data_IF_363628979337
#
_entry.id   IF_363628979337
#
_cell.length_a   1.000
_cell.length_b   1.000
_cell.length_c   1.000
_cell.angle_alpha   90.00
_cell.angle_beta   90.00
_cell.angle_gamma   90.00
#
_symmetry.space_group_name_H-M   'P 1'
#
loop_
_entity.id
_entity.type
_entity.pdbx_description
1 polymer ?
#
# COMPACT_ATOMS: atom_id res chain seq x y z
N UNK A 1 5.72 30.46 6.50
CA UNK A 1 6.06 29.65 5.09
C UNK A 1 4.99 28.59 5.66
N UNK A 2 5.14 27.90 6.89
CA UNK A 2 3.99 26.47 7.38
C UNK A 2 2.91 27.37 7.45
N UNK A 3 2.67 28.57 8.52
CA UNK A 3 1.35 28.93 9.08
C UNK A 3 0.28 29.60 7.75
N UNK A 4 1.10 30.30 6.76
CA UNK A 4 0.58 30.79 5.45
C UNK A 4 -0.01 29.28 4.43
N UNK A 5 0.49 28.17 4.64
CA UNK A 5 0.11 27.45 4.38
C UNK A 5 -0.91 26.69 4.59
N UNK A 6 -1.35 26.36 5.72
CA UNK A 6 -2.49 25.93 6.25
C UNK A 6 -2.43 24.50 6.80
N UNK A 7 -0.88 24.06 6.99
CA UNK A 7 -1.00 22.64 6.87
C UNK A 7 -0.99 22.79 8.54
N UNK A 8 -1.72 21.24 8.51
CA UNK A 8 -2.46 20.96 10.11
C UNK A 8 -1.74 19.43 10.60
N UNK A 9 -0.88 19.02 9.39
CA UNK A 9 -0.09 17.78 10.26
C UNK A 9 1.44 17.53 9.07
N UNK A 10 1.88 16.60 9.27
CA UNK A 10 3.06 15.91 8.40
C UNK A 10 3.44 14.57 8.52
N UNK A 11 3.16 13.86 7.52
CA UNK A 11 3.29 12.50 6.83
C UNK A 11 5.17 12.34 7.30
N UNK A 12 5.82 11.48 8.33
CA UNK A 12 6.76 11.56 8.72
C UNK A 12 7.33 9.50 8.08
N UNK A 13 8.59 9.55 7.24
CA UNK A 13 8.89 8.29 7.32
C UNK A 13 10.42 7.99 7.99
N UNK A 14 10.72 8.53 8.20
CA UNK A 14 12.44 8.96 9.26
C UNK A 14 12.42 9.94 10.56
N UNK A 15 12.24 9.33 11.75
CA UNK A 15 12.43 9.94 12.99
C UNK A 15 13.63 10.53 13.44
N UNK A 16 14.78 10.29 12.52
CA UNK A 16 15.72 11.57 12.83
C UNK A 16 15.19 12.84 12.68
N UNK A 17 14.57 12.86 11.26
CA UNK A 17 13.80 14.62 10.77
C UNK A 17 13.09 14.86 11.26
N UNK A 18 11.93 14.45 12.19
CA UNK A 18 10.71 14.10 12.81
C UNK A 18 11.40 15.01 13.74
N UNK A 19 12.49 14.37 15.07
CA UNK A 19 13.32 14.96 15.90
C UNK A 19 13.96 15.81 15.94
N UNK A 20 14.35 16.32 14.81
CA UNK A 20 15.29 17.48 14.48
C UNK A 20 14.02 18.45 14.20
N UNK A 21 13.11 18.32 13.85
CA UNK A 21 12.26 19.61 13.36
C UNK A 21 11.00 19.83 15.06
N UNK A 22 11.41 18.69 15.82
CA UNK A 22 10.97 19.16 16.71
C UNK A 22 11.74 19.83 17.79
N UNK A 23 12.83 19.75 17.80
CA UNK A 23 14.35 20.30 18.67
C UNK A 23 14.39 21.54 17.95
N UNK A 24 14.44 21.97 16.27
CA UNK A 24 14.65 23.23 15.82
C UNK A 24 13.56 23.75 15.59
N UNK A 25 12.32 23.37 15.66
CA UNK A 25 10.93 24.40 16.06
C UNK A 25 9.76 23.96 16.54
N UNK A 26 10.08 23.88 17.79
CA UNK A 26 9.31 23.92 19.09
C UNK A 26 7.52 24.04 19.09
N UNK A 27 7.51 25.26 18.99
CA UNK A 27 6.17 25.99 18.28
C UNK A 27 5.56 25.62 17.24
N UNK A 28 6.18 24.91 15.91
CA UNK A 28 6.08 24.77 14.80
C UNK A 28 4.93 23.48 15.28
N UNK A 29 6.33 22.30 16.17
CA UNK A 29 5.86 21.09 16.12
C UNK A 29 4.66 20.57 17.04
N UNK A 30 4.21 21.72 17.55
CA UNK A 30 2.82 22.06 18.57
C UNK A 30 1.66 22.13 17.95
N UNK A 31 2.12 22.90 16.56
CA UNK A 31 0.89 22.88 16.04
C UNK A 31 0.32 22.23 14.90
N UNK A 32 1.65 21.03 14.41
CA UNK A 32 1.84 20.05 13.69
C UNK A 32 0.49 18.86 14.14
N UNK A 33 0.51 17.62 13.41
CA UNK A 33 -0.10 16.16 13.52
C UNK A 33 1.15 15.88 12.78
N UNK A 34 1.81 14.65 13.77
CA UNK A 34 2.74 14.12 13.68
C UNK A 34 2.16 12.50 12.80
N UNK A 35 1.47 12.66 11.74
CA UNK A 35 1.25 11.00 10.93
C UNK A 35 2.21 10.23 10.41
N UNK A 36 2.77 8.91 11.17
CA UNK A 36 3.41 7.70 10.30
C UNK A 36 3.04 7.58 9.13
N UNK A 37 4.35 7.47 8.45
CA UNK A 37 4.21 6.60 6.92
C UNK A 37 3.54 5.69 7.05
N UNK A 38 3.24 5.00 5.93
CA UNK A 38 2.43 3.33 5.61
C UNK A 38 3.90 2.61 6.06
N UNK A 39 5.08 3.18 5.15
CA UNK A 39 6.31 2.64 5.11
C UNK A 39 7.06 2.34 6.77
N UNK A 40 6.48 2.84 7.75
CA UNK A 40 6.58 2.75 9.16
C UNK A 40 6.11 1.19 9.75
N UNK A 41 5.36 -0.01 9.13
CA UNK A 41 4.64 -0.94 9.15
C UNK A 41 4.72 -1.58 10.60
N UNK A 42 3.41 -0.42 10.23
CA UNK A 42 2.20 -0.71 11.70
C UNK A 42 1.57 -1.90 11.69
N UNK A 43 2.18 -3.61 12.18
CA UNK A 43 1.69 -4.23 11.93
C UNK A 43 1.39 -5.17 13.14
N UNK A 44 1.03 -4.65 14.48
CA UNK A 44 0.92 -5.08 15.43
C UNK A 44 0.61 -4.17 16.71
N UNK A 45 0.14 -4.14 17.49
CA UNK A 45 -0.23 -3.38 18.65
C UNK A 45 1.16 -2.99 19.91
N UNK A 46 2.05 -3.67 19.91
CA UNK A 46 3.33 -3.51 20.74
C UNK A 46 4.43 -2.03 19.73
N UNK A 47 4.07 -2.55 18.32
CA UNK A 47 4.83 -1.45 17.89
C UNK A 47 4.14 0.27 17.53
N UNK A 48 2.81 -0.07 17.15
CA UNK A 48 2.08 1.04 17.53
C UNK A 48 2.28 2.17 18.58
N UNK A 49 2.57 1.41 19.52
CA UNK A 49 1.95 2.01 21.34
C UNK A 49 3.32 2.46 21.27
N UNK A 50 4.39 1.80 20.50
CA UNK A 50 5.99 2.51 20.70
C UNK A 50 6.31 3.39 20.24
N UNK A 51 5.36 3.26 18.64
CA UNK A 51 5.36 4.91 18.11
C UNK A 51 4.65 5.78 18.20
N UNK A 52 3.66 5.93 18.77
CA UNK A 52 3.18 7.23 19.63
C UNK A 52 3.32 7.28 20.47
N UNK A 53 4.11 6.37 21.43
CA UNK A 53 4.49 7.54 22.72
C UNK A 53 6.17 7.88 22.19
N UNK A 54 6.57 7.56 21.07
CA UNK A 54 8.00 8.03 21.03
C UNK A 54 7.27 9.88 19.74
N UNK A 55 6.69 9.49 19.26
CA UNK A 55 5.33 10.70 18.62
C UNK A 55 5.60 11.72 19.86
N UNK A 56 4.90 11.15 20.53
CA UNK A 56 4.19 11.95 22.09
C UNK A 56 5.09 13.06 22.49
N UNK A 57 6.45 12.32 22.61
CA UNK A 57 7.70 12.95 23.55
C UNK A 57 8.41 14.10 22.15
N UNK A 58 8.09 14.15 20.89
CA UNK A 58 8.74 15.34 20.15
C UNK A 58 7.48 16.55 20.38
N UNK A 59 6.83 16.49 21.02
CA UNK A 59 6.32 17.52 20.86
C UNK A 59 4.72 17.98 20.38
N UNK A 60 4.84 17.08 18.70
CA UNK A 60 3.81 17.06 17.68
C UNK A 60 2.59 16.51 18.37
N UNK A 61 1.47 16.86 17.94
CA UNK A 61 -0.32 16.53 17.98
C UNK A 61 0.25 14.89 17.61
N UNK A 62 -0.47 14.06 18.69
CA UNK A 62 -0.28 12.52 17.73
C UNK A 62 -1.36 12.74 16.69
N UNK A 63 -1.17 11.83 15.75
CA UNK A 63 -1.92 11.11 15.00
C UNK A 63 -3.76 11.39 15.05
N UNK A 64 -4.21 11.51 14.45
CA UNK A 64 -5.99 11.23 14.38
C UNK A 64 -5.98 10.25 13.56
N UNK A 65 -5.29 9.47 12.62
CA UNK A 65 -5.23 8.44 11.99
C UNK A 65 -4.07 7.88 11.51
N UNK A 66 -3.86 6.21 11.28
CA UNK A 66 -2.70 5.70 11.01
C UNK A 66 -3.12 4.42 9.93
N UNK A 67 -1.98 4.88 8.82
CA UNK A 67 -2.56 3.37 8.06
C UNK A 67 -1.63 2.36 8.40
N UNK A 68 -2.25 1.30 8.72
CA UNK A 68 -1.64 0.30 8.79
C UNK A 68 -0.77 -0.71 7.77
N UNK A 69 0.24 -1.53 8.12
CA UNK A 69 0.83 -2.14 7.39
C UNK A 69 0.57 -3.22 6.55
N UNK A 70 0.47 -2.77 5.20
CA UNK A 70 -0.23 -3.58 3.86
C UNK A 70 -0.10 -4.92 3.98
N UNK A 71 0.74 -5.69 4.51
CA UNK A 71 0.90 -6.92 4.49
C UNK A 71 -0.66 -7.92 5.73
N UNK A 72 -0.92 -6.73 6.15
CA UNK A 72 -2.52 -7.39 7.00
C UNK A 72 -2.83 -7.37 6.47
N UNK A 73 -3.05 -7.03 4.84
CA UNK A 73 -4.01 -7.16 3.87
C UNK A 73 -4.35 -8.23 3.58
N UNK A 74 -3.56 -9.46 3.83
CA UNK A 74 -3.84 -10.85 3.72
C UNK A 74 -3.37 -11.86 5.06
N UNK A 75 -3.55 -11.10 5.99
CA UNK A 75 -3.41 -11.97 7.32
C UNK A 75 -4.74 -11.74 8.39
N UNK A 76 -6.29 -11.59 7.95
CA UNK A 76 -7.17 -11.74 8.09
C UNK A 76 -7.01 -11.73 9.95
N UNK A 77 -6.55 -12.82 10.54
CA UNK A 77 -6.33 -12.86 11.79
C UNK A 77 -6.03 -11.70 12.57
N UNK A 78 -4.69 -11.65 11.92
CA UNK A 78 -4.11 -10.59 12.47
C UNK A 78 -4.36 -9.14 12.35
N UNK A 79 -4.93 -9.00 11.01
CA UNK A 79 -5.70 -7.65 10.78
C UNK A 79 -6.76 -7.42 11.94
N UNK A 80 -7.16 -8.60 12.75
CA UNK A 80 -8.39 -8.19 13.82
C UNK A 80 -7.82 -8.51 14.70
N UNK A 81 -6.55 -9.21 15.19
CA UNK A 81 -6.03 -8.95 16.46
C UNK A 81 -5.35 -7.25 16.23
N UNK A 82 -4.88 -6.49 15.25
CA UNK A 82 -4.16 -5.22 15.91
C UNK A 82 -5.38 -4.44 15.68
N UNK A 83 -6.12 -4.43 14.84
CA UNK A 83 -7.37 -3.65 15.01
C UNK A 83 -7.58 -3.33 16.40
N UNK A 84 -8.35 -4.73 16.87
CA UNK A 84 -9.19 -4.88 18.41
C UNK A 84 -8.19 -4.30 19.21
N UNK A 85 -6.80 -4.21 19.41
CA UNK A 85 -5.61 -3.79 20.11
C UNK A 85 -6.01 -2.44 20.18
N UNK A 86 -6.32 -1.79 18.89
CA UNK A 86 -5.91 -0.60 18.82
C UNK A 86 -7.44 0.39 19.15
N UNK A 87 -8.29 -0.41 19.14
CA UNK A 87 -9.77 -0.32 19.76
C UNK A 87 -9.64 0.19 20.92
N UNK A 88 -9.30 -1.26 21.42
CA UNK A 88 -9.51 -0.93 23.08
C UNK A 88 -7.88 0.46 23.82
N UNK A 89 -6.99 0.22 23.17
CA UNK A 89 -5.86 1.23 23.52
C UNK A 89 -5.77 2.52 23.33
N UNK A 90 -6.40 3.06 22.23
CA UNK A 90 -6.51 4.13 21.23
C UNK A 90 -7.90 4.43 20.79
N UNK A 91 -9.34 4.35 21.40
CA UNK A 91 -10.58 4.57 21.30
C UNK A 91 -10.59 5.40 19.67
N UNK A 92 -10.21 6.60 19.96
CA UNK A 92 -10.28 7.88 19.12
C UNK A 92 -9.75 7.41 17.98
N UNK A 93 -8.44 6.70 17.72
CA UNK A 93 -7.68 6.37 16.72
C UNK A 93 -8.24 6.00 15.41
N UNK A 94 -8.51 6.75 14.00
CA UNK A 94 -8.73 6.05 12.82
C UNK A 94 -7.85 5.36 12.05
N UNK A 95 -8.33 3.74 11.89
CA UNK A 95 -7.59 3.06 11.19
C UNK A 95 -7.72 2.87 9.53
N UNK A 96 -6.56 2.77 9.11
CA UNK A 96 -6.75 3.09 7.18
C UNK A 96 -5.74 1.56 6.80
N UNK A 97 -6.64 1.06 5.72
CA UNK A 97 -5.47 0.13 5.21
C UNK A 97 -4.89 1.14 3.88
N UNK A 98 -3.54 0.16 3.17
CA UNK A 98 -3.51 0.67 1.66
C UNK A 98 -4.21 -0.16 0.86
N UNK A 99 -4.83 0.05 0.36
CA UNK A 99 -6.19 -0.59 -0.67
C UNK A 99 -5.24 -1.25 -2.03
N UNK A 100 -4.71 -0.44 -2.67
CA UNK A 100 -4.18 -0.54 -4.20
C UNK A 100 -2.82 -1.01 -4.53
N UNK A 101 -1.70 -0.96 -3.34
CA UNK A 101 -0.55 -1.27 -3.33
C UNK A 101 -0.16 -3.26 -4.01
N UNK A 102 0.46 -3.04 -5.03
CA UNK A 102 0.57 -4.72 -5.67
C UNK A 102 1.89 -5.08 -5.45
N UNK A 103 2.51 -4.60 -4.40
CA UNK A 103 4.14 -5.62 -3.77
C UNK A 103 3.98 -6.58 -4.20
N UNK A 104 5.17 -7.42 -3.96
CA UNK A 104 5.27 -8.57 -3.64
C UNK A 104 5.16 -9.14 -2.12
N UNK A 105 4.25 -10.16 -1.16
CA UNK A 105 4.61 -10.17 0.11
C UNK A 105 5.55 -10.81 0.38
N UNK A 106 6.07 -10.16 1.79
CA UNK A 106 7.15 -10.27 2.20
C UNK A 106 8.13 -10.29 1.54
N UNK A 107 7.90 -8.80 0.61
CA UNK A 107 9.55 -8.83 -0.40
C UNK A 107 10.60 -8.50 0.29
N UNK A 108 11.75 -9.40 0.00
CA UNK A 108 12.74 -9.09 0.56
C UNK A 108 13.79 -8.10 0.73
N UNK A 109 13.67 -7.21 -0.46
CA UNK A 109 13.88 -6.05 -1.04
C UNK A 109 13.14 -5.13 -0.46
N UNK A 110 12.17 -4.66 0.18
CA UNK A 110 10.91 -3.95 0.47
C UNK A 110 11.57 -2.59 1.40
N UNK A 111 13.07 -3.07 2.56
CA UNK A 111 13.34 -2.06 3.28
C UNK A 111 14.15 -1.40 2.47
N UNK A 112 15.25 -2.20 1.15
CA UNK A 112 16.05 -1.20 0.94
C UNK A 112 15.58 -0.58 -0.09
N UNK A 113 14.45 -0.85 -0.79
CA UNK A 113 13.97 -0.68 -1.57
C UNK A 113 12.71 0.89 -1.52
N UNK A 114 12.43 1.02 -0.23
CA UNK A 114 12.08 2.51 0.29
C UNK A 114 12.86 3.22 0.75
N UNK A 115 14.20 2.42 1.04
CA UNK A 115 15.36 3.71 1.17
C UNK A 115 16.12 4.14 0.09
N UNK A 116 15.77 3.38 -1.14
CA UNK A 116 16.52 4.03 -2.49
C UNK A 116 15.43 5.06 -3.05
N UNK A 117 14.25 4.87 -2.25
CA UNK A 117 13.30 5.87 -3.35
C UNK A 117 13.54 7.06 -2.29
N UNK A 118 13.60 6.98 -1.04
CA UNK A 118 13.50 8.48 -0.14
C UNK A 118 15.30 8.91 -0.83
N UNK A 119 16.05 8.17 -1.17
CA UNK A 119 17.23 8.74 -1.02
C UNK A 119 17.62 9.30 -2.95
N UNK A 120 16.77 9.22 -3.51
CA UNK A 120 16.20 9.30 -4.93
C UNK A 120 15.11 10.66 -4.49
N UNK A 121 14.50 10.76 -4.05
CA UNK A 121 13.68 11.70 -3.61
C UNK A 121 13.98 12.99 -3.05
N UNK A 122 15.12 12.46 -2.25
CA UNK A 122 16.18 13.55 -1.15
C UNK A 122 17.03 14.22 -2.36
N UNK A 123 17.20 13.64 -3.82
CA UNK A 123 18.09 14.35 -4.46
C UNK A 123 19.47 13.89 -4.46
N UNK A 124 19.99 12.71 -3.31
CA UNK A 124 21.27 12.21 -2.84
C UNK A 124 21.57 10.94 -3.45
N UNK A 125 20.48 10.44 -4.55
CA UNK A 125 21.10 9.32 -5.39
C UNK A 125 20.04 9.58 -6.79
N UNK A 126 21.09 8.79 -7.67
CA UNK A 126 20.31 9.18 -9.10
C UNK A 126 19.24 7.65 -9.39
N UNK A 127 18.30 7.72 -10.51
CA UNK A 127 17.06 7.02 -10.49
C UNK A 127 17.38 5.78 -10.97
N UNK A 128 17.35 4.76 -10.03
CA UNK A 128 17.86 3.65 -10.36
C UNK A 128 16.63 2.45 -9.58
N UNK A 129 15.55 3.03 -9.33
CA UNK A 129 14.50 1.97 -9.22
C UNK A 129 14.33 1.20 -9.84
N UNK A 130 13.86 2.04 -11.03
CA UNK A 130 13.54 0.96 -11.74
C UNK A 130 14.36 -0.49 -12.31
N UNK A 131 15.61 -0.08 -12.74
CA UNK A 131 16.68 -0.79 -13.34
C UNK A 131 16.55 -2.33 -12.14
N UNK A 132 17.07 -1.56 -11.07
CA UNK A 132 17.36 -2.61 -9.67
C UNK A 132 16.18 -3.39 -9.53
N UNK A 133 14.70 -3.11 -9.79
CA UNK A 133 13.66 -3.79 -9.38
C UNK A 133 13.81 -4.59 -10.60
N UNK A 134 13.88 -4.71 -12.18
CA UNK A 134 14.05 -5.28 -13.34
C UNK A 134 14.61 -6.59 -12.74
N UNK A 135 16.36 -5.93 -12.76
CA UNK A 135 17.36 -6.91 -12.67
C UNK A 135 17.33 -8.00 -11.32
N UNK A 136 16.71 -7.08 -10.31
CA UNK A 136 16.65 -7.99 -8.92
C UNK A 136 15.54 -8.51 -7.82
N UNK A 137 14.64 -7.42 -8.50
CA UNK A 137 13.60 -7.39 -7.25
C UNK A 137 12.44 -7.25 -8.40
N UNK A 138 10.93 -7.45 -7.99
CA UNK A 138 9.78 -7.61 -8.11
C UNK A 138 9.51 -7.56 -9.66
N UNK A 139 9.86 -6.63 -10.32
CA UNK A 139 9.18 -6.62 -11.59
C UNK A 139 10.26 -7.97 -12.52
N UNK A 140 11.44 -8.24 -11.75
CA UNK A 140 11.76 -9.75 -12.26
C UNK A 140 11.05 -11.02 -11.89
N UNK A 141 10.59 -10.68 -10.53
CA UNK A 141 9.52 -11.82 -9.98
C UNK A 141 8.24 -12.32 -10.26
N UNK A 142 8.15 -11.17 -11.35
CA UNK A 142 6.10 -10.78 -11.80
C UNK A 142 6.79 -11.19 -13.42
N UNK A 143 7.92 -10.96 -13.75
CA UNK A 143 8.03 -11.56 -15.00
C UNK A 143 8.18 -13.06 -15.35
N UNK A 144 8.46 -13.79 -14.12
CA UNK A 144 8.85 -15.13 -14.25
C UNK A 144 7.68 -15.76 -13.50
N UNK A 145 6.87 -15.56 -12.85
CA UNK A 145 5.89 -15.89 -11.63
C UNK A 145 4.96 -15.07 -12.16
N UNK A 146 3.91 -14.51 -12.98
CA UNK A 146 2.78 -13.22 -13.28
C UNK A 146 1.98 -13.72 -11.78
N UNK A 147 1.30 -14.97 -12.30
CA UNK A 147 0.55 -14.99 -10.75
C UNK A 147 0.83 -14.88 -9.59
N UNK A 148 2.18 -14.47 -9.10
CA UNK A 148 2.30 -13.62 -7.59
C UNK A 148 1.34 -12.58 -7.72
N UNK A 149 1.02 -11.74 -8.64
CA UNK A 149 0.13 -10.67 -8.42
C UNK A 149 -1.14 -11.13 -7.40
N UNK A 150 -1.52 -12.72 -7.63
CA UNK A 150 -2.32 -12.87 -6.91
C UNK A 150 -2.39 -12.89 -5.29
N UNK A 151 -1.33 -13.02 -4.72
CA UNK A 151 -0.32 -13.16 -3.20
C UNK A 151 0.04 -11.81 -2.79
N UNK A 152 -0.04 -10.41 -3.75
CA UNK A 152 0.10 -9.07 -3.63
C UNK A 152 -1.18 -8.68 -2.38
N UNK A 153 -0.76 -7.83 -1.62
CA UNK A 153 -1.31 -7.30 -0.86
C UNK A 153 -2.67 -5.90 -1.29
N UNK A 154 -3.20 -6.42 -2.00
CA UNK A 154 -4.09 -5.39 -2.44
C UNK A 154 -5.43 -5.80 -2.19
N UNK A 155 -6.07 -5.10 -1.64
CA UNK A 155 -7.90 -5.12 -1.54
C UNK A 155 -8.83 -5.17 -2.98
N UNK A 156 -9.20 -5.99 -3.23
CA UNK A 156 -10.25 -6.15 -4.00
C UNK A 156 -11.56 -4.58 -3.70
N UNK A 157 -12.30 -4.32 -4.52
CA UNK A 157 -13.54 -2.97 -4.17
C UNK A 157 -14.05 -3.96 -3.76
N UNK A 158 -14.92 -5.03 -4.17
CA UNK A 158 -16.23 -5.82 -3.85
C UNK A 158 -15.50 -6.14 -2.65
N UNK A 159 -14.68 -6.57 -1.80
CA UNK A 159 -14.10 -6.97 -0.73
C UNK A 159 -14.30 -5.68 0.66
N UNK A 160 -14.73 -4.84 -0.04
CA UNK A 160 -13.89 -3.43 1.06
C UNK A 160 -15.09 -3.55 2.00
N UNK A 161 -16.03 -4.07 2.26
CA UNK A 161 -16.93 -4.03 3.25
C UNK A 161 -16.77 -4.98 4.64
N UNK A 162 -16.03 -5.60 4.34
CA UNK A 162 -15.40 -6.75 5.33
C UNK A 162 -14.37 -6.31 5.95
N UNK A 163 -13.49 -5.01 5.28
CA UNK A 163 -12.56 -4.81 5.85
C UNK A 163 -13.12 -3.16 6.26
N UNK A 164 -14.46 -2.37 5.96
CA UNK A 164 -14.20 -1.44 6.82
C UNK A 164 -15.11 -1.94 8.09
N UNK A 165 -15.53 -3.48 8.47
CA UNK A 165 -16.11 -3.86 10.23
C UNK A 165 -14.98 -4.02 10.65
N UNK A 166 -13.12 -4.10 10.07
CA UNK A 166 -12.29 -3.76 10.82
C UNK A 166 -11.68 -2.38 10.87
N UNK A 167 -11.37 -1.97 9.70
CA UNK A 167 -11.25 -0.51 10.10
C UNK A 167 -11.71 0.75 9.46
N UNK A 168 -11.36 2.01 9.87
CA UNK A 168 -12.30 3.44 9.15
C UNK A 168 -12.65 3.88 7.82
N UNK A 169 -11.33 2.81 6.98
CA UNK A 169 -11.36 3.40 5.68
C UNK A 169 -9.93 2.99 4.61
N UNK A 170 -9.68 3.61 3.32
CA UNK A 170 -8.72 3.23 2.52
C UNK A 170 -7.97 4.61 2.26
N UNK A 171 -6.64 3.99 2.21
CA UNK A 171 -5.31 4.62 1.54
C UNK A 171 -5.04 4.23 0.16
N UNK A 172 -5.07 5.32 -0.65
CA UNK A 172 -5.02 4.72 -1.94
C UNK A 172 -3.67 5.79 -2.63
N UNK A 173 -2.97 4.25 -3.24
CA UNK A 173 -1.54 4.72 -3.78
C UNK A 173 -1.41 4.89 -5.62
N UNK A 174 -0.20 5.62 -6.36
CA UNK A 174 -0.29 5.46 -7.37
C UNK A 174 -0.11 7.23 -7.62
N UNK A 175 0.10 8.06 -7.08
CA UNK A 175 0.55 9.32 -6.97
C UNK A 175 0.73 10.55 -8.06
N UNK A 176 1.97 9.45 -8.59
CA UNK A 176 3.20 9.59 -9.55
C UNK A 176 2.33 9.17 -10.85
N UNK A 177 0.56 8.34 -10.99
CA UNK A 177 0.48 8.20 -12.06
C UNK A 177 -0.87 8.66 -12.30
N UNK A 178 -0.71 10.55 -11.83
CA UNK A 178 -1.91 11.33 -11.90
C UNK A 178 -3.66 11.20 -11.72
N UNK A 179 -3.88 12.22 -12.19
CA UNK A 179 -5.51 12.48 -11.44
C UNK A 179 -6.44 11.39 -12.00
N UNK A 180 -6.25 10.95 -13.35
CA UNK A 180 -7.11 9.93 -13.85
C UNK A 180 -6.99 8.27 -13.39
N UNK A 181 -5.73 7.91 -12.87
CA UNK A 181 -5.93 6.67 -11.74
C UNK A 181 -6.51 6.88 -10.78
N UNK A 182 -5.67 7.97 -10.45
CA UNK A 182 -6.54 7.87 -9.14
C UNK A 182 -8.10 8.36 -8.42
N UNK A 183 -8.59 8.85 -9.86
CA UNK A 183 -9.70 8.76 -9.50
C UNK A 183 -10.20 7.71 -9.89
N UNK A 184 -10.13 6.78 -11.29
CA UNK A 184 -10.48 5.52 -11.50
C UNK A 184 -10.67 4.60 -10.12
N UNK A 185 -9.24 4.08 -9.72
CA UNK A 185 -9.20 3.55 -8.12
C UNK A 185 -10.77 4.45 -6.56
N UNK A 186 -10.76 5.08 -6.62
CA UNK A 186 -11.17 5.98 -6.28
C UNK A 186 -12.43 5.64 -6.60
N UNK A 187 -12.94 6.15 -7.43
CA UNK A 187 -14.59 5.36 -8.04
C UNK A 187 -14.73 3.82 -7.89
N UNK A 188 -14.21 2.83 -8.21
CA UNK A 188 -14.11 2.04 -8.33
C UNK A 188 -14.35 1.64 -6.36
N UNK A 189 -13.71 1.36 -5.51
CA UNK A 189 -13.57 1.13 -3.97
C UNK A 189 -14.90 2.28 -3.64
N UNK A 190 -15.67 3.22 -4.42
CA UNK A 190 -16.71 4.14 -3.80
C UNK A 190 -17.63 3.21 -4.56
N UNK A 191 -18.04 2.75 -5.51
CA UNK A 191 -18.66 1.33 -6.13
C UNK A 191 -18.76 0.21 -5.23
N UNK A 192 -17.98 -0.08 -4.61
CA UNK A 192 -17.51 -1.40 -3.82
C UNK A 192 -17.54 -2.53 -5.06
N UNK A 193 -17.28 -1.93 -6.50
CA UNK A 193 -17.27 -3.13 -7.06
C UNK A 193 -15.88 -2.33 -8.36
N UNK A 194 -15.33 -3.25 -9.14
CA UNK A 194 -14.43 -3.68 -10.32
C UNK A 194 -15.21 -4.67 -11.21
N UNK A 195 -15.48 -3.98 -13.25
CA UNK A 195 -15.53 -4.75 -13.71
C UNK A 195 -14.46 -4.38 -14.67
N UNK A 196 -13.36 -5.04 -15.18
CA UNK A 196 -12.70 -5.08 -15.98
C UNK A 196 -11.02 -5.62 -15.81
N UNK A 197 -9.85 -5.31 -15.86
CA UNK A 197 -8.64 -5.11 -15.44
C UNK A 197 -8.10 -5.06 -14.36
N UNK A 198 -8.12 -6.24 -13.50
CA UNK A 198 -7.13 -5.49 -11.91
C UNK A 198 -6.31 -4.72 -11.92
N UNK A 199 -5.29 -4.80 -13.12
CA UNK A 199 -3.92 -4.28 -13.12
C UNK A 199 -4.42 -2.51 -13.04
N UNK A 200 -5.31 -2.62 -13.56
CA UNK A 200 -5.98 -0.95 -13.62
C UNK A 200 -5.99 -0.37 -12.56
N UNK A 201 -6.06 -1.23 -11.72
CA UNK A 201 -6.07 -0.37 -10.13
C UNK A 201 -5.09 -0.01 -9.48
N UNK A 202 -4.16 -1.19 -9.80
CA UNK A 202 -2.69 -1.09 -8.81
C UNK A 202 -1.83 0.01 -9.00
N UNK A 203 -0.96 0.05 -8.32
CA UNK A 203 0.27 1.15 -8.50
C UNK A 203 1.08 0.72 -9.07
N UNK A 204 2.04 -0.69 -8.11
CA UNK A 204 3.43 -1.23 -8.22
C UNK A 204 3.17 -2.09 -9.31
N UNK A 205 2.05 -2.91 -9.79
CA UNK A 205 2.20 -3.61 -11.14
C UNK A 205 1.64 -2.94 -12.02
N UNK A 206 1.57 -1.33 -12.33
CA UNK A 206 0.69 -0.58 -13.29
C UNK A 206 0.79 -0.82 -14.44
N UNK A 207 2.46 -1.19 -14.66
CA UNK A 207 3.42 -1.34 -15.98
C UNK A 207 2.99 -2.36 -16.54
N UNK A 208 2.28 -3.96 -15.89
CA UNK A 208 1.62 -4.80 -16.64
C UNK A 208 -0.10 -4.77 -17.24
N UNK A 209 0.04 -3.59 -17.18
CA UNK A 209 -2.14 -3.61 -17.28
C UNK A 209 -1.82 -3.16 -19.15
N UNK A 210 -1.27 -2.69 -19.49
CA UNK A 210 -0.76 -3.02 -21.45
C UNK A 210 -0.48 -3.93 -21.91
N UNK A 211 0.01 -5.45 -20.65
CA UNK A 211 0.31 -6.50 -21.56
C UNK A 211 -0.58 -7.80 -21.00
N UNK A 212 -1.62 -7.44 -19.70
CA UNK A 212 -1.81 -8.86 -19.25
C UNK A 212 -3.31 -8.14 -18.79
N UNK A 213 -4.27 -8.93 -18.86
CA UNK A 213 -5.41 -8.63 -18.92
C UNK A 213 -6.08 -9.56 -17.64
N UNK A 214 -6.04 -9.20 -16.01
CA UNK A 214 -6.52 -10.35 -15.41
C UNK A 214 -7.93 -9.71 -14.56
N UNK A 215 -8.72 -10.68 -15.38
CA UNK A 215 -10.54 -10.23 -14.91
C UNK A 215 -10.51 -10.29 -13.54
N UNK A 216 -11.24 -8.94 -13.12
CA UNK A 216 -11.48 -9.18 -11.96
C UNK A 216 -12.60 -9.81 -11.21
N UNK A 217 -13.18 -9.54 -12.08
CA UNK A 217 -14.93 -10.40 -12.25
C UNK A 217 -14.75 -11.29 -11.77
N UNK A 218 -13.66 -12.33 -12.38
CA UNK A 218 -13.64 -13.61 -12.57
C UNK A 218 -12.73 -14.44 -11.38
N UNK A 219 -12.79 -13.39 -10.10
CA UNK A 219 -11.90 -13.77 -8.74
C UNK A 219 -13.24 -14.74 -7.92
N UNK A 220 -12.84 -15.56 -7.73
CA UNK A 220 -13.40 -16.55 -6.95
C UNK A 220 -14.61 -15.50 -5.06
N UNK A 221 -15.61 -15.92 -4.86
CA UNK A 221 -15.98 -15.15 -4.19
C UNK A 221 -15.60 -15.00 -2.74
N UNK A 222 -15.21 -16.48 -2.52
CA UNK A 222 -14.25 -16.63 -1.37
C UNK A 222 -12.56 -16.41 -1.48
N UNK A 223 -12.13 -15.34 -2.19
CA UNK A 223 -10.55 -15.38 -2.79
C UNK A 223 -10.27 -14.50 -1.05
N UNK A 224 -11.05 -13.50 -0.90
CA UNK A 224 -10.60 -12.84 0.46
C UNK A 224 -10.30 -14.08 1.33
N UNK A 225 -11.32 -15.04 1.50
CA UNK A 225 -10.84 -16.11 3.27
C UNK A 225 -9.91 -16.42 2.94
N UNK A 226 -9.85 -17.55 1.58
CA UNK A 226 -8.43 -18.40 1.59
C UNK A 226 -7.51 -17.56 1.27
N UNK A 227 -7.44 -16.81 0.87
CA UNK A 227 -6.07 -15.71 0.94
C UNK A 227 -5.92 -14.84 1.93
N UNK A 228 -6.87 -14.37 2.98
CA UNK A 228 -6.76 -13.88 4.13
C UNK A 228 -6.00 -14.96 5.37
N UNK A 229 -6.58 -15.98 5.23
CA UNK A 229 -5.39 -17.28 5.75
C UNK A 229 -4.64 -17.93 5.38
N UNK A 230 -4.09 -17.85 4.22
CA UNK A 230 -3.22 -18.40 3.53
C UNK A 230 -2.31 -18.35 3.91
N UNK A 231 -0.94 -19.02 3.94
CA UNK A 231 0.65 -19.41 4.27
C UNK A 231 1.37 -19.11 3.33
N UNK A 232 0.86 -18.60 2.41
CA UNK A 232 2.00 -18.30 1.39
C UNK A 232 2.66 -19.97 0.64
N UNK A 233 2.71 -20.83 1.16
CA UNK A 233 3.43 -22.18 0.89
C UNK A 233 2.57 -22.33 -0.33
N UNK A 234 2.82 -21.39 -1.68
CA UNK A 234 1.93 -21.40 -3.24
C UNK A 234 2.65 -22.82 -3.83
N UNK A 235 3.66 -23.81 -3.18
CA UNK A 235 4.21 -24.72 -3.97
C UNK A 235 3.78 -25.47 -3.87
N UNK A 236 3.32 -26.29 -2.47
CA UNK A 236 2.71 -27.15 -2.19
C UNK A 236 0.86 -26.88 -2.59
N UNK A 237 0.15 -25.50 -2.82
CA UNK A 237 -0.86 -25.63 -2.51
C UNK A 237 -1.49 -25.21 -3.52
N UNK A 238 -0.64 -24.64 -5.08
CA UNK A 238 -0.81 -24.63 -6.05
C UNK A 238 -2.17 -23.36 -6.36
N UNK A 239 -3.38 -23.01 -5.62
CA UNK A 239 -4.60 -22.12 -5.60
C UNK A 239 -3.77 -21.21 -6.37
N UNK A 240 -2.84 -19.89 -6.07
CA UNK A 240 -2.72 -18.78 -6.82
C UNK A 240 -2.07 -18.85 -8.79
N UNK A 241 -1.34 -19.96 -8.89
CA UNK A 241 -0.94 -20.45 -9.93
C UNK A 241 -1.89 -20.97 -10.59
N UNK A 242 -3.20 -21.69 -10.14
CA UNK A 242 -4.31 -22.17 -11.01
C UNK A 242 -5.21 -20.93 -11.78
N UNK A 243 -5.31 -20.24 -10.18
CA UNK A 243 -5.85 -19.50 -10.58
C UNK A 243 -6.07 -18.24 -11.22
N UNK A 244 -4.97 -18.11 -11.45
CA UNK A 244 -4.26 -16.72 -12.78
C UNK A 244 -4.26 -17.78 -13.83
N UNK A 245 -3.87 -18.60 -14.09
CA UNK A 245 -4.29 -19.34 -15.92
C UNK A 245 -5.47 -19.26 -15.99
N UNK A 246 -6.44 -19.26 -14.94
CA UNK A 246 -8.52 -19.11 -15.46
C UNK A 246 -8.60 -18.00 -15.87
N UNK A 247 -8.20 -16.66 -15.40
CA UNK A 247 -8.18 -15.35 -15.16
C UNK A 247 -7.71 -14.38 -15.78
N UNK A 248 -6.20 -14.79 -16.26
CA UNK A 248 -5.46 -13.83 -16.87
C UNK A 248 -5.76 -14.52 -18.16
N UNK A 249 -5.34 -13.37 -18.97
CA UNK A 249 -5.26 -13.64 -20.36
C UNK A 249 -3.96 -12.70 -21.19
N UNK A 250 -2.71 -12.85 -21.77
CA UNK A 250 -2.01 -11.67 -22.27
C UNK A 250 -3.17 -10.80 -22.82
N UNK A 251 -2.20 -9.51 -23.17
CA UNK A 251 -2.78 -8.54 -24.14
C UNK A 251 -1.95 -8.67 -25.58
N UNK A 252 -2.00 -8.75 -26.30
CA UNK A 252 -1.43 -7.87 -28.21
C UNK A 252 -1.14 -6.85 -27.92
N UNK A 253 -0.45 -6.92 -27.95
CA UNK A 253 0.81 -5.33 -28.31
C UNK A 253 0.10 -4.57 -28.89
N UNK A 254 -0.58 -3.89 -28.08
CA UNK A 254 -1.05 -2.36 -29.55
C UNK A 254 0.62 -1.56 -29.94
N UNK A 255 0.53 -1.70 -31.31
CA UNK A 255 1.46 -0.65 -31.81
C UNK A 255 1.34 0.80 -31.68
N UNK A 256 1.67 1.51 -30.66
CA UNK A 256 1.32 3.10 -30.43
C UNK A 256 0.91 3.99 -31.77
N UNK A 257 -0.39 4.25 -31.79
CA UNK A 257 -1.00 4.98 -33.18
C UNK A 257 0.08 6.45 -32.79
N UNK A 258 1.33 6.61 -33.14
CA UNK A 258 2.29 7.62 -33.36
C UNK A 258 1.80 9.02 -34.08
N UNK A 259 0.41 8.61 -34.68
CA UNK A 259 -0.56 9.99 -35.48
C UNK A 259 -0.81 10.99 -34.49
N UNK A 260 -0.91 10.03 -33.19
CA UNK A 260 -2.37 11.15 -32.11
C UNK A 260 -1.12 11.68 -31.15
N UNK A 261 -0.06 11.81 -31.32
CA UNK A 261 1.04 12.98 -30.28
C UNK A 261 1.13 14.40 -31.04
#
# INVERSE_FOLDING_TARGET
MVEEAGLNGIVFGNGYLLQHLADSSPVLASTLEAVPGVNLRLDSPARIHSLLESVARTGFRLPARITLDRELNRDLPRLAEVAAGCRRDFPHLRLELLANEGCLPHCLCKAAHDGCIDMINAGLAPELSEPLNRELGCIRAFGHEPWRLLTSPWIRPQDRDFYLGLVDGFKICGRTLGGAFLRRVASAFLAGVHDGNLLDLLDTPCWLAERLHLDAAALPADFLEHCGHCRHDCRNCGYCPALFQRIARPLSPELPDLRLR
#
